data_IF_354865384898
#
_entry.id   IF_354865384898
#
_cell.length_a   1.000
_cell.length_b   1.000
_cell.length_c   1.000
_cell.angle_alpha   90.00
_cell.angle_beta   90.00
_cell.angle_gamma   90.00
#
_symmetry.space_group_name_H-M   'P 1'
#
loop_
_entity.id
_entity.type
_entity.pdbx_description
1 polymer ?
#
# COMPACT_ATOMS: atom_id res chain seq x y z
N UNK A 1 -3.40 -20.47 4.70
CA UNK A 1 -2.93 -19.96 4.41
C UNK A 1 -2.51 -19.20 4.84
N UNK A 2 -1.44 -18.64 4.07
CA UNK A 2 -1.01 -18.37 5.02
C UNK A 2 -0.89 -17.16 4.04
N UNK A 3 -1.59 -16.32 3.63
CA UNK A 3 -1.47 -15.87 2.63
C UNK A 3 -2.07 -14.66 3.72
N UNK A 4 -1.61 -13.86 4.82
CA UNK A 4 -1.97 -12.91 5.03
C UNK A 4 -0.99 -12.41 5.05
N UNK A 5 -0.42 -12.14 4.09
CA UNK A 5 0.91 -10.83 3.93
C UNK A 5 0.57 -9.81 4.19
N UNK A 6 1.48 -8.32 4.43
CA UNK A 6 0.81 -7.03 4.64
C UNK A 6 0.53 -6.71 3.36
N UNK A 7 0.95 -7.51 1.93
CA UNK A 7 1.21 -7.08 0.50
C UNK A 7 -0.26 -7.23 0.21
N UNK A 8 -0.98 -8.92 0.52
CA UNK A 8 -1.96 -9.23 0.23
C UNK A 8 -3.07 -8.41 1.07
N UNK A 9 -2.92 -8.20 1.89
CA UNK A 9 -4.24 -7.22 3.00
C UNK A 9 -4.18 -6.03 1.96
N UNK A 10 -3.38 -5.33 1.72
CA UNK A 10 -3.37 -4.39 0.93
C UNK A 10 -4.38 -4.45 -0.28
N UNK A 11 -3.84 -5.30 -0.68
CA UNK A 11 -4.59 -5.53 -1.97
C UNK A 11 -6.29 -6.13 -1.77
N UNK A 12 -6.11 -6.32 -1.01
CA UNK A 12 -7.46 -6.85 -0.25
C UNK A 12 -8.67 -5.93 -0.39
N UNK A 13 -7.94 -5.09 0.51
CA UNK A 13 -8.73 -3.50 1.09
C UNK A 13 -9.04 -2.43 0.02
N UNK A 14 -7.45 -2.49 -1.14
CA UNK A 14 -7.90 -1.83 -2.17
C UNK A 14 -9.23 -2.10 -3.13
N UNK A 15 -8.56 -3.42 -3.82
CA UNK A 15 -9.89 -3.61 -4.62
C UNK A 15 -11.21 -4.01 -3.83
N UNK A 16 -11.69 -4.24 -2.79
CA UNK A 16 -13.03 -3.79 -2.23
C UNK A 16 -12.99 -2.25 -2.19
N UNK A 17 -12.55 -1.95 -2.18
CA UNK A 17 -13.10 -0.18 -1.70
C UNK A 17 -13.36 0.19 -3.05
N UNK A 18 -12.06 0.47 -3.86
CA UNK A 18 -11.64 1.45 -5.07
C UNK A 18 -12.24 0.14 -6.33
N UNK A 19 -12.45 -0.90 -6.40
CA UNK A 19 -12.63 -1.89 -7.66
C UNK A 19 -11.39 -1.04 -9.12
N UNK A 20 -10.26 -0.76 -8.65
CA UNK A 20 -9.84 -0.30 -9.94
C UNK A 20 -9.02 -1.10 -10.73
N UNK A 21 -8.82 -0.57 -11.82
CA UNK A 21 -8.66 -0.85 -13.49
C UNK A 21 -7.34 -1.72 -13.20
N UNK A 22 -6.53 -0.87 -12.71
CA UNK A 22 -4.89 -1.23 -12.35
C UNK A 22 -4.56 -1.17 -10.95
N UNK A 23 -3.70 -2.26 -10.48
CA UNK A 23 -3.18 -2.38 -9.03
C UNK A 23 -2.25 -2.98 -9.05
N UNK A 24 -1.12 -2.44 -8.66
CA UNK A 24 0.01 -2.55 -8.43
C UNK A 24 0.28 -2.42 -7.01
N UNK A 25 0.81 -3.74 -6.20
CA UNK A 25 1.42 -3.14 -4.88
C UNK A 25 2.60 -3.99 -4.72
N UNK A 26 3.21 -3.09 -4.31
CA UNK A 26 4.88 -3.72 -4.45
C UNK A 26 5.95 -3.60 -3.08
N UNK A 27 6.23 -4.36 -2.53
CA UNK A 27 6.74 -4.54 -1.41
C UNK A 27 8.59 -4.03 -1.60
N UNK A 28 8.32 -3.06 -1.10
CA UNK A 28 9.78 -2.15 -1.43
C UNK A 28 10.79 -2.19 -0.37
N UNK A 29 11.02 -2.79 0.96
CA UNK A 29 11.55 -2.66 2.11
C UNK A 29 12.83 -3.47 1.82
N UNK A 30 13.26 -4.06 0.65
CA UNK A 30 14.43 -4.52 0.31
C UNK A 30 15.72 -3.52 -0.20
N UNK A 31 15.02 -2.34 -0.29
CA UNK A 31 15.47 -1.32 -1.05
C UNK A 31 16.19 -0.80 0.48
N UNK A 32 15.84 -1.27 1.33
CA UNK A 32 16.53 -0.97 2.99
C UNK A 32 17.22 -1.49 3.55
N UNK A 33 17.25 -2.90 3.00
CA UNK A 33 18.04 -3.69 3.77
C UNK A 33 19.59 -3.59 4.06
N UNK A 34 20.23 -2.75 3.59
CA UNK A 34 21.88 -3.00 3.03
C UNK A 34 22.58 -1.71 4.16
N UNK A 35 21.39 -1.30 4.81
CA UNK A 35 21.58 -0.07 5.72
C UNK A 35 21.70 -0.59 7.45
N UNK A 36 21.47 -1.76 7.35
CA UNK A 36 21.53 -2.20 8.80
C UNK A 36 21.89 -2.96 9.11
N UNK A 37 22.49 -3.62 10.05
CA UNK A 37 23.10 -4.64 10.28
C UNK A 37 21.99 -5.46 11.49
N UNK A 38 20.99 -4.92 11.64
CA UNK A 38 20.16 -5.21 12.60
C UNK A 38 19.08 -5.70 11.83
N UNK A 39 18.73 -5.48 10.50
CA UNK A 39 17.40 -5.74 9.90
C UNK A 39 17.18 -6.70 9.93
N UNK A 40 16.70 -7.69 10.89
CA UNK A 40 16.20 -8.73 11.01
C UNK A 40 15.36 -8.93 10.35
N UNK A 41 13.99 -8.16 10.70
CA UNK A 41 12.55 -8.28 10.33
C UNK A 41 12.46 -6.99 9.60
N UNK A 42 13.04 -6.54 8.10
CA UNK A 42 12.43 -5.47 7.89
C UNK A 42 11.99 -5.58 6.48
N UNK A 43 11.16 -6.83 6.74
CA UNK A 43 10.30 -7.10 5.56
C UNK A 43 8.70 -6.26 5.91
N UNK A 44 7.77 -6.14 4.67
CA UNK A 44 6.62 -5.48 4.52
C UNK A 44 6.46 -4.13 5.58
N UNK A 45 7.70 -3.05 5.61
CA UNK A 45 7.34 -1.67 5.91
C UNK A 45 7.51 -1.04 5.10
N UNK A 46 7.70 -1.35 3.49
CA UNK A 46 7.71 0.11 2.96
C UNK A 46 7.26 -0.53 1.73
N UNK A 47 5.90 0.43 1.52
CA UNK A 47 5.21 -0.32 -0.02
C UNK A 47 5.01 1.12 -0.84
N UNK A 48 4.99 0.57 -2.17
CA UNK A 48 4.29 1.27 -3.15
C UNK A 48 3.49 0.73 -4.05
N UNK A 49 2.29 1.77 -4.11
CA UNK A 49 0.94 0.87 -4.61
C UNK A 49 0.79 2.13 -5.97
N UNK A 50 0.40 1.75 -6.93
CA UNK A 50 -0.14 2.16 -8.08
C UNK A 50 -1.29 1.47 -8.57
N UNK A 51 -2.38 2.62 -7.98
CA UNK A 51 -4.00 2.38 -8.93
C UNK A 51 -4.15 3.06 -9.45
N UNK A 52 -5.14 2.88 -11.07
CA UNK A 52 -5.73 3.32 -11.80
C UNK A 52 -7.75 3.42 -11.09
N UNK A 53 -8.15 4.47 -11.14
CA UNK A 53 -9.52 4.16 -11.19
C UNK A 53 -10.00 4.98 -12.31
N UNK A 54 -11.26 3.90 -12.63
CA UNK A 54 -12.20 4.89 -13.78
C UNK A 54 -13.21 5.57 -13.20
N UNK A 55 -13.73 6.50 -13.83
CA UNK A 55 -14.79 7.13 -12.80
C UNK A 55 -15.06 8.32 -11.89
N UNK A 56 -13.68 7.84 -11.10
CA UNK A 56 -13.55 8.72 -10.11
C UNK A 56 -13.85 9.64 -9.30
N UNK A 57 -14.48 10.16 -8.91
CA UNK A 57 -14.70 11.60 -8.99
C UNK A 57 -14.06 12.47 -7.30
N UNK A 58 -13.52 11.80 -6.75
CA UNK A 58 -12.99 12.43 -5.73
C UNK A 58 -11.21 12.77 -6.22
N UNK A 59 -10.66 14.10 -5.43
CA UNK A 59 -9.59 14.49 -6.27
C UNK A 59 -8.46 13.31 -5.49
N UNK A 60 -7.41 14.31 -5.90
CA UNK A 60 -6.01 13.07 -5.59
C UNK A 60 -6.16 13.52 -4.20
N UNK A 61 -5.78 14.56 -3.14
CA UNK A 61 -5.61 14.61 -2.00
C UNK A 61 -7.21 13.86 -1.18
N UNK A 62 -8.55 13.93 -1.42
CA UNK A 62 -9.30 12.92 -1.03
C UNK A 62 -8.96 11.67 -1.29
N UNK A 63 -8.44 10.73 -2.57
CA UNK A 63 -8.22 9.66 -2.68
C UNK A 63 -6.97 9.81 -2.04
N UNK A 64 -5.89 10.01 -1.94
CA UNK A 64 -5.11 9.46 -0.87
C UNK A 64 -5.22 9.44 0.51
N UNK A 65 -6.39 10.62 1.43
CA UNK A 65 -6.42 10.67 2.73
C UNK A 65 -6.89 9.34 2.68
N UNK A 66 -8.28 8.65 1.89
CA UNK A 66 -9.34 7.61 1.87
C UNK A 66 -8.26 6.69 1.48
N UNK A 67 -7.14 6.48 1.24
CA UNK A 67 -6.12 5.05 1.40
C UNK A 67 -5.57 4.63 2.55
N UNK A 68 -4.87 6.36 2.79
CA UNK A 68 -4.25 5.81 4.35
C UNK A 68 -5.61 5.44 5.41
N UNK A 69 -6.40 6.38 5.21
CA UNK A 69 -7.51 5.98 6.43
C UNK A 69 -7.69 4.86 6.38
N UNK A 70 -7.80 3.73 5.22
CA UNK A 70 -8.01 2.66 4.48
C UNK A 70 -6.91 1.39 5.57
N UNK A 71 -5.67 2.25 5.32
CA UNK A 71 -4.86 1.18 5.46
C UNK A 71 -3.82 1.57 6.81
N UNK A 72 -5.20 1.89 8.11
CA UNK A 72 -4.41 2.60 9.40
C UNK A 72 -4.05 1.61 9.91
N UNK A 73 -4.69 0.31 10.26
CA UNK A 73 -4.29 -0.69 10.83
C UNK A 73 -2.59 -1.25 10.48
N UNK A 74 -2.54 -1.14 9.13
CA UNK A 74 -1.23 -1.93 8.79
C UNK A 74 -0.22 -0.75 9.57
N UNK A 75 -0.37 0.86 9.29
CA UNK A 75 0.84 1.62 9.91
C UNK A 75 0.33 1.26 11.71
N UNK A 76 -0.18 1.10 12.15
CA UNK A 76 -0.04 0.55 13.80
C UNK A 76 0.61 -0.84 14.21
N UNK A 77 0.60 -1.71 12.68
CA UNK A 77 0.85 -3.11 12.70
C UNK A 77 2.36 -2.96 12.02
N UNK A 78 3.54 -2.11 12.16
CA UNK A 78 4.56 -1.81 11.45
C UNK A 78 4.81 -1.21 9.78
N UNK A 79 3.63 -1.07 9.12
CA UNK A 79 3.76 -0.11 7.92
C UNK A 79 4.77 0.97 8.42
N UNK A 80 5.75 1.18 8.03
CA UNK A 80 6.37 2.72 8.29
C UNK A 80 6.28 3.46 6.90
N UNK A 81 6.03 3.17 5.90
CA UNK A 81 6.34 3.92 4.87
C UNK A 81 5.26 3.90 3.32
N UNK A 82 4.40 4.20 3.13
CA UNK A 82 4.10 4.17 1.85
C UNK A 82 3.49 4.96 0.53
N UNK A 83 4.05 4.98 -0.24
CA UNK A 83 4.28 5.81 -1.73
C UNK A 83 2.85 5.84 -2.76
N UNK A 84 2.40 6.11 -2.72
CA UNK A 84 1.14 6.52 -3.76
C UNK A 84 1.19 7.24 -5.26
N UNK A 85 1.01 6.29 -5.92
CA UNK A 85 0.93 6.48 -7.35
C UNK A 85 -0.81 6.54 -7.79
N UNK A 86 -1.48 7.61 -7.39
CA UNK A 86 -2.71 7.12 -8.02
C UNK A 86 -3.15 8.21 -8.86
N UNK A 87 -4.28 7.69 -9.78
CA UNK A 87 -4.52 7.91 -11.38
C UNK A 87 -5.87 7.53 -11.27
N UNK A 88 -6.49 8.60 -12.03
CA UNK A 88 -8.10 8.71 -12.18
C UNK A 88 -8.27 8.91 -13.23
N UNK A 89 -9.39 8.15 -14.27
CA UNK A 89 -9.66 8.47 -15.63
C UNK A 89 -10.83 9.15 -16.03
#
# INVERSE_FOLDING_TARGET
>A
MKENSRKKRIENILKKNFSPTILLVRDDSKKHEGHSEVSINVKETHFFVQMVLNNCTLTKVDLHRKVYKLLDKEFSCGLHALELDLKSS
#
